data_IF_985633734015
#
_entry.id   IF_985633734015
#
_cell.length_a   1.000
_cell.length_b   1.000
_cell.length_c   1.000
_cell.angle_alpha   90.00
_cell.angle_beta   90.00
_cell.angle_gamma   90.00
#
_symmetry.space_group_name_H-M   'P 1'
#
loop_
_entity.id
_entity.type
_entity.pdbx_description
1 polymer ?
#
# COMPACT_ATOMS: atom_id res chain seq x y z
N UNK A 1 -0.48 -23.06 -35.12
CA UNK A 1 -0.89 -22.44 -34.21
C UNK A 1 -1.09 -21.05 -34.00
N UNK A 2 -2.15 -20.07 -33.76
CA UNK A 2 -1.71 -18.75 -33.51
C UNK A 2 -2.47 -17.97 -32.42
N UNK A 3 -1.42 -17.15 -31.95
CA UNK A 3 -1.31 -16.29 -30.24
C UNK A 3 -1.81 -15.30 -30.58
N UNK A 4 -2.93 -14.71 -29.29
CA UNK A 4 -3.71 -13.42 -29.64
C UNK A 4 -2.71 -12.93 -28.07
N UNK A 5 -2.49 -11.88 -28.26
CA UNK A 5 -1.79 -11.14 -27.15
C UNK A 5 -2.17 -9.74 -26.79
N UNK A 6 -3.47 -9.23 -25.95
CA UNK A 6 -3.55 -8.23 -25.71
C UNK A 6 -3.12 -6.94 -25.06
N UNK A 7 -1.57 -6.95 -23.92
CA UNK A 7 -1.24 -5.73 -24.49
C UNK A 7 0.31 -6.28 -24.36
N UNK A 8 1.65 -5.82 -24.57
CA UNK A 8 2.80 -5.68 -24.49
C UNK A 8 3.21 -5.56 -22.79
N UNK A 9 4.52 -6.50 -22.65
CA UNK A 9 5.12 -5.85 -21.35
C UNK A 9 5.57 -4.83 -21.41
N UNK A 10 5.38 -3.58 -20.26
CA UNK A 10 5.99 -2.35 -20.00
C UNK A 10 7.67 -2.40 -19.89
N UNK A 11 7.45 -3.33 -19.49
CA UNK A 11 9.44 -3.18 -18.90
C UNK A 11 10.26 -3.61 -20.37
N UNK A 12 10.91 -1.83 -20.62
CA UNK A 12 11.31 -1.77 -22.11
C UNK A 12 12.37 -2.87 -22.00
N UNK A 13 13.19 -3.76 -21.20
CA UNK A 13 13.85 -4.63 -21.22
C UNK A 13 13.42 -5.49 -22.20
N UNK A 14 12.36 -6.08 -21.44
CA UNK A 14 11.47 -7.40 -21.89
C UNK A 14 10.34 -7.84 -23.11
N UNK A 15 10.40 -6.02 -23.47
CA UNK A 15 8.83 -5.16 -24.27
C UNK A 15 9.40 -6.35 -25.66
N UNK A 16 8.01 -7.00 -26.18
CA UNK A 16 8.18 -7.70 -27.66
C UNK A 16 9.35 -8.69 -28.01
N UNK A 17 9.99 -9.22 -26.72
CA UNK A 17 11.08 -10.29 -26.84
C UNK A 17 10.20 -11.83 -26.73
N UNK A 18 8.89 -11.78 -25.91
CA UNK A 18 8.38 -13.40 -26.32
C UNK A 18 7.23 -12.82 -27.38
N UNK A 19 7.00 -12.21 -28.06
CA UNK A 19 6.43 -12.10 -29.44
C UNK A 19 7.29 -11.98 -30.50
N UNK A 20 8.68 -11.91 -30.27
CA UNK A 20 9.45 -12.22 -31.57
C UNK A 20 9.79 -13.59 -31.44
N UNK A 21 10.16 -13.95 -30.32
CA UNK A 21 10.37 -15.67 -30.02
C UNK A 21 9.06 -16.63 -30.91
N UNK A 22 7.78 -16.30 -30.54
CA UNK A 22 6.72 -17.15 -30.36
C UNK A 22 7.08 -17.04 -32.66
N UNK A 23 7.07 -15.60 -32.83
CA UNK A 23 7.15 -15.76 -34.77
C UNK A 23 8.10 -16.24 -35.34
N UNK A 24 9.34 -15.98 -34.51
CA UNK A 24 10.66 -16.52 -34.94
C UNK A 24 10.04 -18.36 -34.91
N UNK A 25 9.56 -19.04 -34.16
CA UNK A 25 8.98 -20.76 -33.96
C UNK A 25 8.04 -21.01 -35.55
N UNK A 26 7.69 -19.69 -36.41
CA UNK A 26 6.28 -20.01 -37.10
C UNK A 26 5.41 -19.99 -36.45
N UNK A 27 4.74 -19.26 -35.45
CA UNK A 27 3.73 -18.70 -34.58
C UNK A 27 3.28 -17.79 -35.06
N UNK A 28 1.84 -17.82 -35.73
CA UNK A 28 1.07 -16.57 -36.18
C UNK A 28 0.69 -15.88 -34.61
N UNK A 29 1.09 -14.28 -34.50
CA UNK A 29 0.82 -13.20 -33.57
C UNK A 29 0.16 -12.26 -33.61
N UNK A 30 -0.97 -12.43 -33.33
CA UNK A 30 -1.81 -10.99 -33.30
C UNK A 30 -1.24 -9.91 -32.16
N UNK A 31 -0.99 -8.81 -31.97
CA UNK A 31 -0.83 -7.95 -30.58
C UNK A 31 -2.00 -6.60 -30.65
N UNK A 32 -2.37 -6.71 -29.61
CA UNK A 32 -2.40 -5.17 -29.04
C UNK A 32 -4.10 -5.35 -29.20
N UNK A 33 -4.58 -6.47 -28.70
CA UNK A 33 -5.92 -6.43 -28.89
C UNK A 33 -6.70 -6.22 -27.28
N UNK A 34 -7.31 -4.99 -27.72
CA UNK A 34 -8.20 -4.43 -26.44
C UNK A 34 -7.21 -4.70 -25.60
N UNK A 35 -5.95 -3.56 -26.13
CA UNK A 35 -4.78 -3.05 -25.52
C UNK A 35 -4.89 -2.34 -23.86
N UNK A 36 -6.09 -1.59 -24.44
CA UNK A 36 -6.15 -0.60 -22.94
C UNK A 36 -6.74 -1.44 -22.12
N UNK A 37 -8.01 -2.25 -22.18
CA UNK A 37 -8.51 -2.85 -21.17
C UNK A 37 -7.79 -3.44 -20.29
N UNK A 38 -6.63 -4.19 -21.27
CA UNK A 38 -5.92 -5.16 -21.10
C UNK A 38 -4.74 -4.84 -20.13
N UNK A 39 -4.35 -3.20 -20.23
CA UNK A 39 -3.23 -2.36 -19.72
C UNK A 39 -4.06 -2.03 -18.68
N UNK A 40 -5.53 -1.36 -18.43
CA UNK A 40 -6.30 -1.31 -17.19
C UNK A 40 -6.21 -2.23 -16.34
N UNK A 41 -6.11 -3.82 -16.34
CA UNK A 41 -5.99 -4.60 -15.69
C UNK A 41 -5.05 -4.75 -14.83
N UNK A 42 -3.81 -4.34 -15.66
CA UNK A 42 -2.67 -4.25 -15.30
C UNK A 42 -2.29 -3.11 -14.66
N UNK A 43 -3.19 -2.26 -14.01
CA UNK A 43 -2.95 -0.70 -14.16
C UNK A 43 -1.51 -0.35 -12.85
N UNK A 44 -1.42 -1.24 -11.71
CA UNK A 44 -0.78 -1.29 -10.36
C UNK A 44 0.83 -1.85 -11.17
N UNK A 45 0.45 -2.98 -11.83
CA UNK A 45 1.95 -3.40 -12.58
C UNK A 45 2.66 -2.38 -13.48
N UNK A 46 1.63 -1.96 -13.89
CA UNK A 46 2.06 -0.83 -15.20
C UNK A 46 2.64 0.37 -14.69
N UNK A 47 2.34 0.85 -13.46
CA UNK A 47 2.48 2.25 -13.51
C UNK A 47 3.93 1.93 -12.19
N UNK A 48 4.24 0.42 -11.56
CA UNK A 48 5.18 0.04 -10.60
C UNK A 48 6.20 -0.07 -11.65
N UNK A 49 6.10 -0.67 -12.61
CA UNK A 49 7.60 -1.06 -13.94
C UNK A 49 7.92 0.16 -14.68
N UNK A 50 6.45 1.00 -15.06
CA UNK A 50 7.18 2.02 -15.99
C UNK A 50 7.60 3.46 -14.84
N UNK A 51 7.27 3.69 -13.57
CA UNK A 51 7.45 5.25 -13.11
C UNK A 51 8.29 4.45 -11.83
N UNK A 52 8.65 3.73 -11.57
CA UNK A 52 9.46 2.72 -10.37
C UNK A 52 8.70 3.42 -8.78
N UNK A 53 7.17 3.97 -9.17
CA UNK A 53 6.19 4.42 -8.08
C UNK A 53 5.33 3.41 -7.56
N UNK A 54 4.52 3.24 -6.50
CA UNK A 54 3.66 2.31 -5.91
C UNK A 54 2.28 2.94 -6.70
N UNK A 55 1.38 2.35 -6.55
CA UNK A 55 -0.08 2.74 -7.20
C UNK A 55 -0.56 3.05 -5.69
N UNK A 56 -0.84 3.87 -5.74
CA UNK A 56 -1.82 4.66 -4.23
C UNK A 56 -3.19 4.92 -4.67
N UNK A 57 -3.65 4.38 -3.49
CA UNK A 57 -5.17 4.19 -3.62
C UNK A 57 -5.26 5.07 -2.23
N UNK A 58 -5.89 6.04 -2.45
CA UNK A 58 -6.69 7.01 -1.15
C UNK A 58 -8.04 6.74 -0.44
N UNK A 59 -8.41 6.53 0.56
CA UNK A 59 -9.44 5.99 1.33
C UNK A 59 -9.94 6.35 2.07
N UNK A 60 -11.11 7.07 2.38
CA UNK A 60 -12.14 8.00 3.52
C UNK A 60 -13.47 7.72 3.51
N UNK A 61 -13.78 7.77 4.96
CA UNK A 61 -14.83 7.55 5.39
C UNK A 61 -15.64 9.19 6.11
N UNK A 62 -16.30 9.63 5.61
CA UNK A 62 -16.39 11.04 5.84
C UNK A 62 -18.25 11.10 5.85
N UNK A 63 -19.00 11.79 6.93
CA UNK A 63 -20.05 12.72 6.87
C UNK A 63 -20.92 13.33 5.99
N UNK A 64 -21.86 13.46 5.20
CA UNK A 64 -21.99 14.25 4.07
C UNK A 64 -21.75 15.46 3.71
N UNK A 65 -21.64 16.25 5.17
CA UNK A 65 -20.75 17.58 5.05
C UNK A 65 -19.37 17.59 5.03
N UNK A 66 -18.65 16.45 4.78
CA UNK A 66 -17.27 15.78 4.85
C UNK A 66 -16.42 16.23 6.26
N UNK A 67 -16.90 15.48 6.95
CA UNK A 67 -16.35 15.23 8.53
C UNK A 67 -15.54 14.06 8.68
N UNK A 68 -14.38 13.71 9.22
CA UNK A 68 -14.18 12.52 9.45
C UNK A 68 -13.87 11.84 10.96
N UNK A 69 -14.33 13.11 11.84
CA UNK A 69 -14.89 13.04 13.45
C UNK A 69 -15.79 14.05 13.55
N UNK A 70 -16.44 13.78 15.01
CA UNK A 70 -16.75 14.73 15.61
C UNK A 70 -15.79 16.13 16.06
N UNK A 71 -16.55 16.92 16.39
CA UNK A 71 -15.20 17.87 17.08
C UNK A 71 -14.59 17.55 18.47
N UNK A 72 -15.60 16.58 19.32
CA UNK A 72 -15.07 15.63 20.53
C UNK A 72 -13.82 14.91 20.12
N UNK A 73 -13.65 14.08 18.59
CA UNK A 73 -13.12 13.03 18.12
C UNK A 73 -13.51 11.57 17.85
N UNK A 74 -14.48 11.79 18.11
CA UNK A 74 -15.90 10.50 17.75
C UNK A 74 -15.61 9.98 16.36
N UNK A 75 -15.55 8.95 15.71
CA UNK A 75 -14.83 9.04 14.59
C UNK A 75 -15.73 7.21 14.10
N UNK A 76 -16.26 6.47 15.32
CA UNK A 76 -16.48 5.14 15.03
C UNK A 76 -18.54 5.23 15.55
N UNK A 77 -19.12 4.70 14.65
CA UNK A 77 -19.08 4.50 13.11
C UNK A 77 -19.85 5.17 12.53
N UNK A 78 -19.08 6.23 11.07
CA UNK A 78 -19.61 7.12 10.18
C UNK A 78 -20.19 6.47 8.96
N UNK A 79 -19.77 5.66 8.63
CA UNK A 79 -19.93 4.63 7.54
C UNK A 79 -20.49 2.77 7.72
N UNK A 80 -21.68 2.46 7.47
CA UNK A 80 -22.17 1.53 7.73
C UNK A 80 -21.11 -0.20 6.83
N UNK A 81 -21.83 -1.22 7.93
CA UNK A 81 -21.04 -2.39 7.65
C UNK A 81 -20.45 -2.66 6.27
N UNK A 82 -21.46 -2.68 5.68
CA UNK A 82 -21.23 -2.90 3.67
C UNK A 82 -20.01 -2.04 3.13
N UNK A 83 -19.90 -0.76 3.53
CA UNK A 83 -18.35 -0.18 3.28
C UNK A 83 -17.53 -0.19 4.09
N UNK A 84 -17.54 -1.10 5.53
CA UNK A 84 -16.60 -1.76 6.11
C UNK A 84 -16.07 -2.69 5.56
N UNK A 85 -16.69 -3.54 4.94
CA UNK A 85 -16.80 -4.58 4.40
C UNK A 85 -15.57 -4.46 3.12
N UNK A 86 -16.23 -3.50 2.11
CA UNK A 86 -15.36 -3.08 1.28
C UNK A 86 -13.58 -3.10 1.49
N UNK A 87 -13.84 -2.02 2.52
CA UNK A 87 -12.41 -1.54 2.83
C UNK A 87 -11.40 -2.81 3.59
N UNK A 88 -11.89 -3.68 3.85
CA UNK A 88 -11.40 -5.44 3.90
C UNK A 88 -11.17 -6.06 2.35
N UNK A 89 -11.76 -5.95 1.55
CA UNK A 89 -11.36 -5.87 0.09
C UNK A 89 -10.47 -5.55 -0.49
N UNK A 90 -10.31 -3.98 -0.27
CA UNK A 90 -9.21 -3.21 -0.33
C UNK A 90 -7.31 -3.83 0.40
N UNK A 91 -8.05 -3.88 1.21
CA UNK A 91 -6.64 -4.62 2.37
C UNK A 91 -6.24 -5.89 1.66
N UNK A 92 -7.07 -6.65 1.18
CA UNK A 92 -6.81 -8.15 0.67
C UNK A 92 -5.66 -7.77 -0.72
N UNK A 93 -6.40 -6.82 -1.76
CA UNK A 93 -6.24 -6.38 -2.61
C UNK A 93 -4.57 -5.53 -2.61
N UNK A 94 -4.58 -4.86 -1.84
CA UNK A 94 -2.98 -4.19 -1.58
C UNK A 94 -2.10 -4.48 -0.89
N UNK A 95 -0.54 -4.35 -1.56
CA UNK A 95 0.47 -4.90 -0.58
C UNK A 95 0.62 -4.37 0.93
N UNK A 96 0.14 -3.05 0.96
CA UNK A 96 0.47 -2.28 2.01
C UNK A 96 -0.67 -1.33 2.17
N UNK A 97 -1.20 -1.03 3.22
CA UNK A 97 -1.51 0.13 3.92
C UNK A 97 -0.94 0.81 4.62
N UNK A 98 -1.00 2.44 4.60
CA UNK A 98 -0.33 3.53 5.16
C UNK A 98 -0.87 4.71 6.08
N UNK A 99 -0.87 4.84 7.05
CA UNK A 99 -1.34 5.98 8.10
C UNK A 99 -0.79 6.67 8.28
N UNK A 100 -0.97 7.97 9.02
CA UNK A 100 -0.33 8.98 9.70
C UNK A 100 -0.04 8.37 11.83
N UNK A 101 0.75 8.41 11.69
CA UNK A 101 1.36 8.04 13.56
C UNK A 101 0.08 8.10 14.42
N UNK A 102 -0.80 9.79 14.46
CA UNK A 102 -1.69 10.01 14.67
C UNK A 102 -3.22 9.43 15.19
N UNK A 103 -3.06 8.32 13.90
CA UNK A 103 -4.65 7.33 13.70
C UNK A 103 -4.20 6.31 14.74
N UNK A 104 -2.62 5.96 14.70
CA UNK A 104 -2.25 4.89 15.73
C UNK A 104 -2.19 5.10 16.98
N UNK A 105 -1.72 6.17 17.69
CA UNK A 105 -2.35 7.06 19.09
C UNK A 105 -3.68 7.03 19.59
N UNK A 106 -4.58 7.78 18.20
CA UNK A 106 -6.18 7.56 18.64
C UNK A 106 -7.11 6.61 18.63
N UNK A 107 -6.42 5.77 17.97
CA UNK A 107 -7.61 4.42 17.40
C UNK A 107 -6.88 3.19 17.68
N UNK A 108 -5.55 3.04 18.22
CA UNK A 108 -4.60 1.96 18.29
C UNK A 108 -4.94 0.69 17.14
N UNK A 109 -5.35 0.81 15.95
CA UNK A 109 -5.70 -0.10 15.00
C UNK A 109 -4.72 -1.46 14.88
N UNK A 110 -5.56 -2.38 14.24
CA UNK A 110 -4.34 -3.58 14.09
C UNK A 110 -3.86 -3.43 12.57
N UNK A 111 -5.03 -2.73 11.54
CA UNK A 111 -4.52 -2.45 10.37
C UNK A 111 -4.48 -3.92 9.65
N UNK A 112 -5.00 -4.71 9.48
CA UNK A 112 -5.28 -5.98 9.33
C UNK A 112 -6.26 -6.53 8.41
N UNK A 113 -6.54 -7.12 7.29
CA UNK A 113 -7.32 -7.91 6.32
C UNK A 113 -7.92 -8.73 7.53
N UNK A 114 -9.39 -8.61 7.42
CA UNK A 114 -10.50 -9.61 7.89
C UNK A 114 -11.39 -10.42 7.47
N UNK A 115 -10.74 -10.58 6.27
CA UNK A 115 -11.86 -11.24 5.62
C UNK A 115 -11.30 -12.87 5.51
N UNK A 116 -11.65 -13.82 5.60
CA UNK A 116 -11.39 -15.24 5.94
C UNK A 116 -10.65 -15.87 4.54
N UNK A 117 -9.38 -16.49 4.42
CA UNK A 117 -8.53 -16.62 4.03
C UNK A 117 -7.85 -15.12 3.41
N UNK A 118 -8.11 -14.45 3.56
CA UNK A 118 -7.61 -12.89 3.38
C UNK A 118 -5.75 -12.90 3.93
N UNK A 119 -5.08 -12.27 2.89
CA UNK A 119 -3.72 -11.80 3.36
C UNK A 119 -3.97 -10.13 4.10
N UNK A 120 -2.89 -10.24 4.88
CA UNK A 120 -2.56 -8.96 5.76
C UNK A 120 -1.41 -8.24 4.50
N UNK A 121 -1.98 -6.74 4.50
CA UNK A 121 -1.18 -6.13 4.00
C UNK A 121 0.07 -5.19 4.86
N UNK A 122 1.02 -5.15 4.41
CA UNK A 122 2.29 -4.91 4.93
C UNK A 122 1.73 -3.46 6.08
N UNK A 123 2.45 -2.92 7.24
CA UNK A 123 1.87 -1.58 7.68
C UNK A 123 2.98 -0.52 7.74
N UNK A 124 2.86 0.16 6.89
CA UNK A 124 3.64 1.84 6.83
C UNK A 124 2.73 2.77 8.12
N UNK A 125 3.73 2.92 8.90
CA UNK A 125 3.51 3.96 9.81
C UNK A 125 4.38 5.10 9.53
N UNK A 126 3.60 6.66 9.09
CA UNK A 126 4.23 7.55 8.90
C UNK A 126 4.46 8.84 10.43
N UNK A 127 5.46 8.37 10.97
CA UNK A 127 5.77 9.26 12.17
C UNK A 127 7.00 10.05 12.12
N UNK A 128 7.61 11.46 12.24
CA UNK A 128 7.70 11.91 11.80
C UNK A 128 9.59 11.96 13.11
N UNK A 129 9.03 12.21 14.12
CA UNK A 129 8.93 12.01 15.52
C UNK A 129 9.39 10.73 16.31
N UNK A 130 9.17 9.36 15.82
CA UNK A 130 8.82 8.38 16.27
C UNK A 130 7.67 8.52 17.47
N UNK A 131 7.05 8.58 17.47
CA UNK A 131 6.02 9.60 18.92
C UNK A 131 5.00 7.82 18.65
N UNK A 132 5.14 6.88 17.81
CA UNK A 132 4.48 5.69 18.13
C UNK A 132 4.44 5.08 19.63
N UNK A 133 3.19 4.91 19.64
CA UNK A 133 2.94 3.93 21.65
C UNK A 133 4.06 2.19 21.01
N UNK A 134 4.91 2.39 21.81
CA UNK A 134 5.48 0.92 22.06
C UNK A 134 4.63 -0.48 22.17
N UNK A 135 3.09 -0.07 22.94
CA UNK A 135 2.72 -1.25 23.20
C UNK A 135 1.34 -0.90 22.36
N UNK A 136 1.23 -0.43 21.29
CA UNK A 136 0.30 -0.09 20.12
C UNK A 136 -0.03 -1.89 19.13
N UNK A 137 -1.23 -1.62 18.77
CA UNK A 137 -1.56 -3.40 18.35
C UNK A 137 -0.62 -3.12 16.94
N UNK A 138 0.00 -2.57 16.19
CA UNK A 138 0.66 -2.73 15.21
C UNK A 138 1.94 -2.58 15.56
N UNK A 139 2.59 -2.53 16.61
CA UNK A 139 3.87 -3.31 17.15
C UNK A 139 3.93 -4.30 17.60
N UNK A 140 2.87 -4.74 18.39
CA UNK A 140 3.12 -6.36 19.50
C UNK A 140 2.23 -7.32 19.11
N UNK A 141 1.18 -7.11 18.10
CA UNK A 141 0.22 -7.91 17.95
C UNK A 141 0.79 -9.52 16.36
N UNK A 142 2.24 -8.66 15.79
CA UNK A 142 3.07 -10.03 14.89
C UNK A 142 1.95 -10.35 13.72
N UNK A 143 0.41 -9.56 13.49
CA UNK A 143 -0.54 -9.76 12.35
C UNK A 143 0.05 -9.39 11.39
N UNK A 144 0.85 -8.57 10.79
CA UNK A 144 1.34 -8.39 9.45
C UNK A 144 3.00 -7.65 9.91
N UNK A 145 3.95 -7.82 9.23
CA UNK A 145 4.72 -6.85 8.85
C UNK A 145 4.68 -4.93 8.84
N UNK A 146 5.39 -4.50 9.79
CA UNK A 146 5.27 -2.92 10.10
C UNK A 146 6.18 -2.45 9.52
N UNK A 147 6.31 -1.46 9.25
CA UNK A 147 7.12 -0.33 8.69
C UNK A 147 7.22 0.69 9.20
N UNK A 148 8.48 1.87 10.06
CA UNK A 148 7.72 2.81 10.81
C UNK A 148 9.01 3.91 9.69
N UNK A 149 7.82 4.70 8.97
CA UNK A 149 8.86 5.69 7.99
C UNK A 149 9.20 6.90 9.19
N UNK A 150 10.55 7.55 9.64
CA UNK A 150 10.31 8.49 10.39
C UNK A 150 12.19 9.01 10.06
N UNK A 151 12.58 10.31 10.78
CA UNK A 151 13.07 11.11 10.26
C UNK A 151 14.54 10.74 11.24
N UNK A 152 15.46 11.66 11.04
CA UNK A 152 16.73 12.16 12.07
C UNK A 152 16.06 12.62 13.39
N UNK A 153 14.91 13.15 13.15
CA UNK A 153 14.58 13.65 14.90
C UNK A 153 14.01 12.84 15.73
N UNK A 154 14.11 11.03 15.66
CA UNK A 154 13.90 9.97 16.04
C UNK A 154 14.60 9.81 16.85
N UNK A 155 14.53 9.26 18.59
CA UNK A 155 15.15 9.17 19.74
C UNK A 155 15.79 7.57 18.99
N UNK A 156 16.83 7.60 19.46
CA UNK A 156 17.50 6.55 18.61
C UNK A 156 17.43 5.06 19.32
N UNK A 157 16.91 5.23 21.11
CA UNK A 157 16.80 4.23 21.64
C UNK A 157 15.55 3.56 21.40
N UNK A 158 14.54 4.38 20.60
CA UNK A 158 13.11 4.19 20.30
C UNK A 158 13.49 3.32 19.05
N UNK A 159 14.38 3.74 18.04
CA UNK A 159 14.89 3.69 16.78
C UNK A 159 14.66 1.92 17.42
N UNK A 160 16.18 1.56 18.29
CA UNK A 160 16.80 0.17 18.36
C UNK A 160 15.23 -0.60 19.16
N UNK A 161 14.75 -0.01 20.14
CA UNK A 161 13.59 -1.05 20.88
C UNK A 161 12.40 -1.43 19.68
N UNK A 162 12.06 -0.71 19.04
CA UNK A 162 10.95 -1.03 17.71
C UNK A 162 11.89 -2.31 16.68
N UNK A 163 13.06 -1.83 16.43
CA UNK A 163 13.76 -3.16 15.78
C UNK A 163 13.83 -4.38 16.27
N UNK A 164 14.35 -4.28 17.82
CA UNK A 164 13.86 -5.80 18.68
C UNK A 164 12.65 -6.07 18.56
N UNK A 165 11.87 -5.24 18.70
CA UNK A 165 9.75 -5.71 18.39
C UNK A 165 9.88 -6.33 17.27
N UNK A 166 11.03 -6.22 15.73
CA UNK A 166 10.61 -6.54 14.54
C UNK A 166 9.72 -5.56 13.93
N UNK A 167 9.95 -4.81 14.13
CA UNK A 167 9.48 -3.32 13.04
C UNK A 167 10.80 -2.70 12.40
N UNK A 168 10.18 -2.78 11.05
CA UNK A 168 11.82 -2.10 10.36
C UNK A 168 11.08 -0.87 10.78
N UNK A 169 12.67 0.48 10.61
CA UNK A 169 12.97 1.69 10.92
C UNK A 169 13.30 1.74 9.70
N UNK A 170 12.78 3.04 8.90
CA UNK A 170 13.44 3.48 8.11
C UNK A 170 13.30 5.00 8.02
N UNK A 171 14.50 5.82 8.52
CA UNK A 171 15.23 6.98 8.58
C UNK A 171 15.18 7.31 7.28
N UNK A 172 14.29 8.79 7.22
CA UNK A 172 14.53 9.92 6.07
C UNK A 172 14.61 11.03 6.34
N UNK A 173 15.68 11.40 5.54
CA UNK A 173 16.03 13.04 6.06
C UNK A 173 14.72 13.92 6.01
N UNK A 174 14.36 15.16 6.73
CA UNK A 174 13.77 15.66 7.25
C UNK A 174 13.21 16.48 6.51
N UNK A 175 12.11 17.16 5.68
CA UNK A 175 12.07 18.20 4.76
C UNK A 175 10.66 18.67 5.44
N UNK A 176 11.30 20.32 6.35
CA UNK A 176 10.24 20.98 7.20
C UNK A 176 9.80 20.06 8.38
N UNK A 177 10.89 19.57 8.50
CA UNK A 177 10.39 18.26 10.05
C UNK A 177 9.58 17.68 10.17
N UNK A 178 9.20 17.10 8.86
CA UNK A 178 8.66 16.08 8.49
C UNK A 178 9.17 14.69 7.46
N UNK A 179 8.76 13.45 7.51
CA UNK A 179 8.91 12.61 6.53
C UNK A 179 8.88 13.13 5.30
N UNK A 180 9.34 13.26 4.05
CA UNK A 180 9.20 12.89 2.99
C UNK A 180 8.84 12.02 1.85
N UNK A 181 7.48 12.03 1.66
CA UNK A 181 6.75 11.48 0.68
C UNK A 181 6.64 11.40 -1.25
N UNK A 182 7.92 11.93 -1.35
CA UNK A 182 8.51 12.26 -2.84
C UNK A 182 10.03 11.66 -3.30
#
# INVERSE_FOLDING_TARGET
AKVVVGALDPNPLVAGRGIKKLKDAGIDVVSSVLEEECKKVNEVFMKYIVEKKPFVVLKTAMTLDGKISTSSGESKWITNEKSRKEVHKLRNKLSAIMVGVNTVIKDNPELTCRLEGGRNPIRIIVDSALRIPMESKVVIDKLAGTIVATTELANKDRVLDLKKLGVEVIIIKAKNERVDLQ
#
